data_IF_789431038351
#
_entry.id   IF_789431038351
#
_cell.length_a   1.000
_cell.length_b   1.000
_cell.length_c   1.000
_cell.angle_alpha   90.00
_cell.angle_beta   90.00
_cell.angle_gamma   90.00
#
_symmetry.space_group_name_H-M   'P 1'
#
loop_
_entity.id
_entity.type
_entity.pdbx_description
1 polymer ?
#
# COMPACT_ATOMS: atom_id res chain seq x y z
N UNK A 1 69.47 11.78 24.04
CA UNK A 1 69.39 10.83 22.91
C UNK A 1 67.89 10.15 23.16
N UNK A 2 66.73 10.50 22.75
CA UNK A 2 65.21 10.08 22.83
C UNK A 2 64.90 9.11 21.78
N UNK A 3 64.74 8.07 21.85
CA UNK A 3 64.55 7.04 20.77
C UNK A 3 63.17 7.12 21.02
N UNK A 4 62.84 7.27 20.16
CA UNK A 4 60.93 7.49 19.63
C UNK A 4 60.39 6.20 19.25
N UNK A 5 59.88 5.42 20.36
CA UNK A 5 59.48 4.21 19.74
C UNK A 5 58.13 4.34 18.83
N UNK A 6 58.29 4.12 17.34
CA UNK A 6 57.29 4.17 16.39
C UNK A 6 56.17 3.07 16.92
N UNK A 7 55.62 3.05 17.77
CA UNK A 7 54.27 1.57 18.17
C UNK A 7 53.44 2.08 16.45
N UNK A 8 53.53 0.73 15.80
CA UNK A 8 52.92 0.72 14.05
C UNK A 8 51.33 -0.11 14.48
N UNK A 9 50.92 0.47 14.76
CA UNK A 9 49.27 0.08 14.84
C UNK A 9 49.06 -0.81 13.12
N UNK A 10 49.38 -1.83 13.58
CA UNK A 10 48.52 -2.82 12.93
C UNK A 10 47.67 -2.52 12.62
N UNK A 11 46.49 -1.93 11.68
CA UNK A 11 45.10 -2.67 11.85
C UNK A 11 45.06 -3.61 10.65
N UNK A 12 44.57 -4.59 11.93
CA UNK A 12 43.96 -6.00 10.98
C UNK A 12 42.85 -5.92 10.09
N UNK A 13 43.29 -5.53 8.95
CA UNK A 13 42.56 -5.74 7.58
C UNK A 13 42.14 -6.86 7.46
N UNK A 14 42.08 -7.97 8.06
CA UNK A 14 40.89 -8.97 7.92
C UNK A 14 39.17 -8.58 7.46
N UNK A 15 39.61 -9.19 6.21
CA UNK A 15 37.79 -8.35 5.92
C UNK A 15 36.81 -9.44 6.66
N UNK A 16 36.12 -8.52 7.19
CA UNK A 16 35.06 -9.37 8.05
C UNK A 16 34.14 -10.67 7.23
N UNK A 17 34.47 -11.92 7.18
CA UNK A 17 33.71 -12.79 6.57
C UNK A 17 32.29 -12.86 7.07
N UNK A 18 31.95 -12.81 5.98
CA UNK A 18 30.25 -12.58 6.53
C UNK A 18 29.82 -14.53 6.46
N UNK A 19 29.40 -14.96 7.66
CA UNK A 19 29.36 -16.32 7.53
C UNK A 19 27.66 -16.82 6.96
N UNK A 20 26.93 -15.77 6.89
CA UNK A 20 25.57 -16.49 6.37
C UNK A 20 25.15 -16.14 5.08
N UNK A 21 24.52 -16.86 4.09
CA UNK A 21 24.07 -16.78 2.60
C UNK A 21 23.65 -15.46 2.42
N UNK A 22 22.64 -15.24 3.42
CA UNK A 22 21.66 -13.91 3.32
C UNK A 22 21.34 -13.43 4.70
N UNK A 23 21.69 -11.77 4.26
CA UNK A 23 21.15 -11.03 5.87
C UNK A 23 20.41 -9.51 5.57
N UNK A 24 19.48 -9.06 6.35
CA UNK A 24 19.40 -7.70 6.10
C UNK A 24 19.10 -6.63 7.52
N UNK A 25 19.70 -6.00 7.27
CA UNK A 25 19.89 -5.29 8.94
C UNK A 25 18.47 -5.54 9.81
N UNK A 26 17.55 -5.27 8.75
CA UNK A 26 16.00 -5.12 9.11
C UNK A 26 15.29 -5.73 8.01
N UNK A 27 13.75 -6.23 8.67
CA UNK A 27 12.73 -6.56 8.19
C UNK A 27 11.89 -5.47 7.80
N UNK A 28 12.12 -4.20 8.22
CA UNK A 28 11.57 -3.11 7.36
C UNK A 28 11.97 -1.70 7.68
N UNK A 29 11.75 -0.73 6.60
CA UNK A 29 12.24 0.98 6.81
C UNK A 29 11.17 1.78 6.38
N UNK A 30 10.91 2.57 7.67
CA UNK A 30 9.97 3.72 7.55
C UNK A 30 10.90 4.65 6.62
N UNK A 31 9.72 5.44 5.43
CA UNK A 31 9.89 6.41 4.56
C UNK A 31 9.22 7.98 4.73
N UNK A 32 9.65 8.50 4.56
CA UNK A 32 8.94 10.36 4.70
C UNK A 32 8.37 10.08 3.56
N UNK A 33 7.30 10.87 3.70
CA UNK A 33 6.27 11.32 2.89
C UNK A 33 6.97 11.95 1.40
N UNK A 34 7.98 13.01 1.64
CA UNK A 34 8.65 13.78 1.34
C UNK A 34 9.32 13.13 -0.27
N UNK A 35 9.74 12.30 -0.31
CA UNK A 35 10.37 11.36 -1.09
C UNK A 35 11.82 11.35 -0.76
N UNK A 36 12.58 10.70 -1.57
CA UNK A 36 13.90 10.50 -1.16
C UNK A 36 14.99 9.36 -2.07
N UNK A 37 16.08 8.95 -1.17
CA UNK A 37 16.51 7.84 -1.54
C UNK A 37 16.93 7.09 -0.02
N UNK A 38 17.07 6.08 0.44
CA UNK A 38 17.73 5.45 1.35
C UNK A 38 18.59 3.84 0.68
N UNK A 39 19.73 3.55 1.54
CA UNK A 39 20.63 2.51 1.66
C UNK A 39 19.86 1.26 2.27
N UNK A 40 19.66 0.14 1.48
CA UNK A 40 19.56 -1.11 1.89
C UNK A 40 20.70 -1.97 2.29
N UNK A 41 21.03 -2.33 3.17
CA UNK A 41 22.74 -3.08 3.41
C UNK A 41 22.15 -4.51 3.31
N UNK A 42 22.49 -4.95 2.46
CA UNK A 42 23.05 -6.34 1.96
C UNK A 42 23.91 -6.92 3.14
N UNK A 43 23.69 -8.10 3.49
CA UNK A 43 25.39 -9.05 4.21
C UNK A 43 25.07 -10.38 3.29
N UNK A 44 26.05 -10.66 2.63
CA UNK A 44 26.09 -11.70 1.75
C UNK A 44 27.56 -12.35 1.77
N UNK A 45 27.70 -13.97 1.36
CA UNK A 45 29.02 -14.58 1.07
C UNK A 45 28.80 -14.88 0.13
N UNK A 46 27.83 -14.65 -0.95
CA UNK A 46 27.70 -15.12 -1.68
C UNK A 46 26.92 -13.99 -3.38
N UNK A 47 26.95 -14.69 -4.21
CA UNK A 47 25.79 -13.42 -5.33
C UNK A 47 24.58 -13.80 -4.65
N UNK A 48 23.68 -12.58 -5.05
CA UNK A 48 22.02 -12.00 -4.74
C UNK A 48 21.83 -11.21 -5.48
N UNK A 49 20.32 -11.53 -5.78
CA UNK A 49 19.00 -10.52 -6.45
C UNK A 49 18.64 -9.93 -5.50
N UNK A 50 17.67 -9.06 -6.16
CA UNK A 50 16.70 -8.42 -5.76
C UNK A 50 15.19 -7.82 -6.46
N UNK A 51 14.29 -8.10 -6.42
CA UNK A 51 12.95 -7.58 -6.96
C UNK A 51 12.26 -7.14 -5.87
N UNK A 52 11.34 -5.86 -6.63
CA UNK A 52 9.49 -5.74 -5.76
C UNK A 52 9.17 -7.26 -5.96
N UNK A 53 7.84 -7.74 -5.21
CA UNK A 53 7.53 -8.50 -5.62
C UNK A 53 5.99 -7.83 -6.14
N UNK A 54 5.49 -6.30 -5.83
CA UNK A 54 4.89 -5.81 -6.97
C UNK A 54 5.59 -4.85 -7.55
N UNK A 55 5.20 -4.43 -9.04
CA UNK A 55 5.48 -3.26 -8.97
C UNK A 55 5.08 -2.31 -8.19
N UNK A 56 5.47 -0.82 -8.21
CA UNK A 56 5.80 0.27 -7.18
C UNK A 56 6.22 1.32 -8.27
N UNK A 57 5.48 2.25 -9.14
CA UNK A 57 5.51 3.14 -10.14
C UNK A 57 6.31 4.15 -9.43
N UNK A 58 6.42 4.69 -8.11
CA UNK A 58 6.89 5.31 -7.30
C UNK A 58 8.36 5.08 -6.52
N UNK A 59 8.50 3.82 -6.65
CA UNK A 59 9.44 3.37 -6.11
C UNK A 59 10.35 3.05 -7.02
N UNK A 60 12.14 2.99 -7.39
CA UNK A 60 12.78 2.40 -7.91
C UNK A 60 14.24 1.56 -6.94
N UNK A 61 14.77 0.88 -7.71
CA UNK A 61 16.43 0.61 -7.06
C UNK A 61 17.50 0.41 -8.27
N UNK A 62 18.62 0.59 -7.60
CA UNK A 62 19.97 1.10 -8.41
C UNK A 62 20.45 -0.07 -9.05
N UNK A 63 19.91 -1.03 -8.55
CA UNK A 63 20.94 -2.82 -8.89
C UNK A 63 19.61 -4.02 -8.84
N UNK A 64 19.58 -4.73 -9.64
CA UNK A 64 18.83 -5.95 -9.13
C UNK A 64 19.86 -6.81 -8.89
N UNK A 65 21.38 -6.62 -8.81
CA UNK A 65 21.97 -7.90 -8.07
C UNK A 65 23.04 -7.60 -7.83
N UNK A 66 24.13 -7.96 -7.00
CA UNK A 66 25.28 -7.80 -5.98
C UNK A 66 25.66 -9.51 -5.85
N UNK A 67 27.32 -9.38 -5.30
CA UNK A 67 28.06 -9.89 -4.80
C UNK A 67 28.07 -9.56 -3.25
N UNK A 68 28.16 -10.73 -2.20
CA UNK A 68 28.74 -10.59 -1.01
C UNK A 68 28.47 -9.31 0.08
N UNK A 69 28.82 -8.60 0.96
CA UNK A 69 28.31 -7.74 1.57
C UNK A 69 28.43 -6.47 0.35
N UNK A 70 26.84 -5.59 0.03
CA UNK A 70 26.75 -4.47 -0.92
C UNK A 70 25.51 -3.35 -0.12
N UNK A 71 25.41 -2.59 -0.48
CA UNK A 71 23.89 -1.25 -0.62
C UNK A 71 23.53 -1.52 -1.83
N UNK A 72 22.31 -1.37 -1.63
CA UNK A 72 21.33 -1.21 -2.36
C UNK A 72 20.54 0.19 -2.62
N UNK A 73 20.67 1.28 -3.66
CA UNK A 73 19.94 2.42 -2.68
C UNK A 73 18.41 2.39 -3.92
N UNK A 74 17.34 2.51 -2.35
CA UNK A 74 15.98 2.24 -3.17
C UNK A 74 15.47 4.20 -2.91
N UNK A 75 15.53 4.15 -4.16
CA UNK A 75 14.75 5.78 -4.30
C UNK A 75 13.45 5.99 -4.47
N UNK A 76 12.76 6.69 -3.87
CA UNK A 76 11.02 6.63 -4.03
C UNK A 76 10.65 7.90 -4.23
N UNK A 77 9.18 8.30 -4.95
CA UNK A 77 8.59 9.76 -4.86
C UNK A 77 8.16 10.07 -3.96
N UNK A 78 7.62 11.32 -3.90
CA UNK A 78 6.44 12.32 -2.92
C UNK A 78 5.32 11.02 -2.90
N UNK A 79 4.97 11.16 -1.40
CA UNK A 79 3.31 10.75 -1.35
C UNK A 79 2.99 11.70 -1.30
N UNK A 80 2.06 11.66 -2.45
CA UNK A 80 0.83 12.28 -1.58
C UNK A 80 -0.45 12.49 -1.18
N UNK A 81 -0.99 10.69 -1.22
CA UNK A 81 -2.07 10.27 -0.55
C UNK A 81 -1.40 9.64 0.82
N UNK A 82 -2.18 8.24 1.24
CA UNK A 82 -2.00 7.73 2.80
C UNK A 82 -1.34 6.39 2.24
N UNK A 83 -0.93 6.76 3.65
CA UNK A 83 0.64 5.50 3.15
C UNK A 83 0.51 4.41 2.32
N UNK A 84 1.68 3.78 2.10
CA UNK A 84 2.12 2.82 1.21
C UNK A 84 3.35 2.40 1.43
N UNK A 85 3.20 1.01 0.50
CA UNK A 85 4.06 -0.11 1.48
C UNK A 85 4.85 -0.82 -0.25
N UNK A 86 5.97 -0.87 -0.24
CA UNK A 86 6.41 -2.19 -1.99
C UNK A 86 7.37 -3.29 -0.44
N UNK A 87 7.23 -4.53 -0.72
CA UNK A 87 8.33 -5.34 -0.30
C UNK A 87 9.28 -5.65 -1.24
N UNK A 88 10.58 -5.95 -0.81
CA UNK A 88 12.00 -5.77 -1.55
C UNK A 88 11.84 -6.89 -1.20
N UNK A 89 12.05 -8.63 -2.24
CA UNK A 89 12.78 -9.90 -2.25
C UNK A 89 13.96 -9.65 -2.37
N UNK A 90 14.84 -10.55 -1.64
CA UNK A 90 16.12 -10.73 -1.75
C UNK A 90 16.49 -12.19 -1.71
N UNK A 91 17.58 -12.82 -2.71
CA UNK A 91 17.81 -13.84 -2.88
C UNK A 91 19.03 -14.21 -2.83
N UNK A 92 19.28 -14.92 -2.06
CA UNK A 92 20.59 -15.67 -2.43
C UNK A 92 20.63 -17.50 -2.02
N UNK A 93 21.25 -18.42 -3.63
CA UNK A 93 20.98 -19.60 -3.43
C UNK A 93 19.59 -20.04 -2.99
N UNK A 94 19.56 -20.80 -2.19
CA UNK A 94 17.79 -21.27 -1.18
C UNK A 94 17.51 -20.16 -0.32
N UNK A 95 17.94 -19.14 -0.08
CA UNK A 95 17.41 -18.27 1.26
C UNK A 95 16.70 -17.04 0.83
N UNK A 96 15.85 -16.76 1.03
CA UNK A 96 14.83 -15.36 0.61
C UNK A 96 14.85 -14.99 1.99
N UNK A 97 14.93 -13.48 1.67
CA UNK A 97 14.93 -12.24 2.52
C UNK A 97 13.70 -11.31 2.28
N UNK A 98 12.93 -10.67 2.62
CA UNK A 98 12.02 -9.76 2.84
C UNK A 98 12.52 -8.36 3.48
N UNK A 99 12.21 -7.22 2.77
CA UNK A 99 12.22 -6.01 3.10
C UNK A 99 11.16 -5.10 2.93
N UNK A 100 10.04 -5.08 3.83
CA UNK A 100 9.12 -4.27 3.26
C UNK A 100 9.17 -2.31 4.04
N UNK A 101 9.07 -1.80 2.78
CA UNK A 101 9.59 -0.44 2.43
C UNK A 101 7.95 0.21 2.66
N UNK A 102 7.87 1.33 3.85
CA UNK A 102 6.70 1.61 4.16
C UNK A 102 6.76 3.44 3.63
N UNK A 103 6.32 3.83 3.00
CA UNK A 103 6.61 5.50 3.16
C UNK A 103 4.94 5.65 4.02
N UNK A 104 5.45 6.64 4.53
CA UNK A 104 4.43 7.65 5.39
C UNK A 104 3.49 8.39 4.87
N UNK A 105 1.82 8.60 5.01
CA UNK A 105 1.31 9.27 4.30
C UNK A 105 1.39 10.63 4.11
N UNK A 106 1.20 11.31 3.00
CA UNK A 106 1.10 12.76 2.39
C UNK A 106 -0.34 13.39 3.37
N UNK A 107 -0.97 13.03 3.60
CA UNK A 107 -1.98 13.24 4.41
C UNK A 107 -2.14 12.99 5.33
N UNK A 108 -2.08 14.15 6.21
CA UNK A 108 -2.62 13.13 7.63
C UNK A 108 -4.03 13.08 7.94
N UNK A 109 -4.35 11.61 8.98
CA UNK A 109 -5.21 11.17 9.70
C UNK A 109 -6.51 11.85 9.41
N UNK A 110 -6.47 12.86 10.52
CA UNK A 110 -7.35 14.13 10.54
C UNK A 110 -8.10 14.85 9.42
N UNK A 111 -6.99 15.02 8.34
CA UNK A 111 -7.45 15.68 7.52
C UNK A 111 -8.27 14.67 6.17
N UNK A 112 -8.25 13.30 6.39
CA UNK A 112 -8.71 12.69 5.65
C UNK A 112 -10.57 12.92 5.27
N UNK A 113 -10.25 12.78 3.74
CA UNK A 113 -12.10 13.45 3.23
C UNK A 113 -12.92 12.22 2.65
N UNK A 114 -13.36 11.78 2.99
CA UNK A 114 -14.42 10.82 2.34
C UNK A 114 -16.05 10.91 2.94
N UNK A 115 -16.69 11.58 1.56
CA UNK A 115 -17.75 12.11 2.22
C UNK A 115 -18.58 11.69 0.99
N UNK A 116 -19.63 11.12 0.85
CA UNK A 116 -21.43 10.94 0.22
C UNK A 116 -21.72 11.98 0.45
N UNK A 117 -21.87 12.95 -0.49
CA UNK A 117 -23.36 13.82 -0.31
C UNK A 117 -24.51 13.89 -0.23
N UNK A 118 -24.60 12.58 -1.21
CA UNK A 118 -26.16 12.05 -0.97
C UNK A 118 -26.18 10.82 -1.19
N UNK A 119 -26.65 10.64 0.49
CA UNK A 119 -26.21 8.87 0.61
C UNK A 119 -27.30 8.04 0.63
N UNK A 120 -28.26 8.62 -0.15
CA UNK A 120 -29.53 7.59 0.35
C UNK A 120 -30.38 7.68 -1.37
N UNK A 121 -30.91 6.76 -2.10
CA UNK A 121 -31.29 6.59 -3.50
C UNK A 121 -32.91 5.64 -3.45
N UNK A 122 -33.78 6.73 -3.73
CA UNK A 122 -35.09 5.82 -4.17
C UNK A 122 -35.24 5.43 -5.89
N UNK A 123 -34.33 4.02 -6.08
CA UNK A 123 -34.29 3.83 -7.33
C UNK A 123 -35.67 3.42 -8.33
N UNK A 124 -35.70 3.20 -8.89
CA UNK A 124 -37.24 2.78 -10.49
C UNK A 124 -36.65 1.17 -10.67
N UNK A 125 -37.80 0.43 -10.77
CA UNK A 125 -37.40 -0.89 -10.82
C UNK A 125 -36.80 -1.00 -12.04
N UNK A 126 -36.42 -0.35 -13.16
CA UNK A 126 -35.80 -1.14 -14.07
C UNK A 126 -33.83 -0.87 -13.95
N UNK A 127 -34.31 -0.09 -12.76
CA UNK A 127 -32.56 -0.25 -12.73
C UNK A 127 -31.67 0.98 -13.44
N UNK A 128 -30.54 0.77 -14.26
CA UNK A 128 -29.83 1.61 -14.12
C UNK A 128 -28.48 2.64 -13.73
N UNK A 129 -27.48 3.06 -14.22
CA UNK A 129 -26.55 3.99 -13.34
C UNK A 129 -26.90 5.08 -12.55
N UNK A 130 -26.52 5.09 -11.58
CA UNK A 130 -26.77 6.36 -10.79
C UNK A 130 -25.39 7.15 -10.19
N UNK A 131 -25.34 8.33 -10.31
CA UNK A 131 -24.00 9.31 -9.45
C UNK A 131 -23.98 9.40 -8.84
N UNK A 132 -23.40 9.31 -7.36
CA UNK A 132 -23.45 9.56 -6.09
C UNK A 132 -22.23 10.63 -5.83
N UNK A 133 -22.68 11.61 -5.64
CA UNK A 133 -21.41 13.03 -5.23
C UNK A 133 -20.59 12.58 -4.11
N UNK A 134 -19.06 12.93 -4.56
CA UNK A 134 -18.18 12.39 -3.66
C UNK A 134 -17.32 13.08 -3.52
N UNK A 135 -16.96 13.80 -2.15
CA UNK A 135 -16.45 15.16 -1.87
C UNK A 135 -15.07 13.60 -1.01
N UNK A 136 -14.02 13.63 -1.85
CA UNK A 136 -12.65 13.48 -1.25
C UNK A 136 -11.54 14.13 -1.85
N UNK A 137 -10.24 13.58 -0.99
CA UNK A 137 -9.21 14.38 -1.23
C UNK A 137 -8.12 12.94 -1.09
N UNK A 138 -8.83 12.10 -1.57
CA UNK A 138 -7.70 10.44 -1.59
C UNK A 138 -8.14 9.99 -3.18
N UNK A 139 -7.48 11.57 -3.85
CA UNK A 139 -7.21 11.19 -5.26
C UNK A 139 -6.16 11.00 -5.73
N UNK A 140 -5.28 10.34 -4.95
CA UNK A 140 -3.80 9.42 -5.77
C UNK A 140 -3.98 7.97 -5.18
N UNK A 141 -4.92 7.70 -4.26
CA UNK A 141 -5.58 6.74 -3.71
C UNK A 141 -6.86 6.08 -4.47
N UNK A 142 -7.55 6.50 -5.24
CA UNK A 142 -8.49 6.02 -5.97
C UNK A 142 -8.65 4.84 -6.46
N UNK A 143 -7.81 4.14 -6.85
CA UNK A 143 -8.00 2.47 -7.22
C UNK A 143 -7.46 1.61 -6.11
N UNK A 144 -6.74 1.96 -5.00
CA UNK A 144 -7.45 1.44 -3.88
C UNK A 144 -8.40 1.62 -3.08
N UNK A 145 -9.83 2.27 -3.33
CA UNK A 145 -11.14 2.39 -2.98
C UNK A 145 -11.39 1.06 -3.26
N UNK A 146 -12.72 0.61 -2.21
CA UNK A 146 -13.20 -0.43 -2.34
C UNK A 146 -14.82 -0.26 -2.27
N UNK A 147 -15.87 -1.28 -2.67
CA UNK A 147 -16.95 -1.49 -2.96
C UNK A 147 -17.47 -2.50 -2.27
N UNK A 148 -18.03 -2.23 -0.99
CA UNK A 148 -18.87 -3.78 -0.26
C UNK A 148 -20.13 -3.23 -0.24
N UNK A 149 -21.11 -4.33 -0.80
CA UNK A 149 -22.98 -3.97 -0.72
C UNK A 149 -22.88 -5.26 0.19
N UNK A 150 -24.14 -4.80 0.57
CA UNK A 150 -24.89 -5.64 1.92
C UNK A 150 -26.20 -5.44 1.83
N UNK A 151 -26.66 -6.70 1.19
CA UNK A 151 -28.35 -6.92 0.74
C UNK A 151 -29.00 -7.17 2.38
N UNK A 152 -30.53 -6.79 2.08
CA UNK A 152 -31.57 -7.08 3.26
C UNK A 152 -31.87 -8.49 2.77
N UNK A 153 -31.52 -9.35 3.51
CA UNK A 153 -32.32 -10.77 3.17
C UNK A 153 -31.28 -12.01 2.80
N UNK A 154 -30.95 -13.23 3.29
CA UNK A 154 -30.37 -14.06 2.85
C UNK A 154 -30.29 -14.50 1.73
N UNK A 155 -28.85 -14.93 0.75
CA UNK A 155 -28.97 -15.57 -0.47
C UNK A 155 -29.49 -14.44 -1.81
N UNK A 156 -29.21 -13.62 -1.66
CA UNK A 156 -29.44 -12.38 -2.42
C UNK A 156 -28.64 -12.57 -3.93
N UNK A 157 -28.72 -12.48 -4.85
CA UNK A 157 -28.15 -12.50 -6.02
C UNK A 157 -27.70 -11.11 -5.88
N UNK A 158 -26.70 -10.85 -6.26
CA UNK A 158 -25.97 -9.13 -6.22
C UNK A 158 -26.53 -8.48 -7.40
N UNK A 159 -26.97 -7.27 -7.15
CA UNK A 159 -28.29 -6.48 -8.15
C UNK A 159 -27.32 -4.75 -8.24
N UNK A 160 -26.50 -4.79 -7.26
CA UNK A 160 -25.52 -3.35 -7.59
C UNK A 160 -24.01 -3.73 -7.41
N UNK A 161 -23.77 -3.09 -8.90
CA UNK A 161 -22.50 -3.02 -9.24
C UNK A 161 -21.58 -2.12 -8.90
N UNK A 162 -20.27 -1.81 -8.79
CA UNK A 162 -19.11 -0.77 -8.92
C UNK A 162 -19.08 -0.35 -10.72
N UNK A 163 -19.17 0.91 -11.22
CA UNK A 163 -18.94 1.19 -12.66
C UNK A 163 -17.46 1.60 -12.20
N UNK A 164 -17.54 2.94 -11.71
CA UNK A 164 -16.37 4.09 -11.19
C UNK A 164 -16.18 4.50 -10.20
N UNK A 165 -14.88 4.65 -9.83
CA UNK A 165 -14.95 6.16 -8.68
C UNK A 165 -14.00 6.84 -9.21
N UNK A 166 -14.43 8.03 -8.90
CA UNK A 166 -13.13 9.65 -9.39
C UNK A 166 -13.16 10.12 -8.03
N UNK A 167 -12.64 11.39 -8.29
CA UNK A 167 -12.38 12.50 -6.96
C UNK A 167 -13.85 13.08 -6.70
N UNK A 168 -14.71 13.07 -7.49
CA UNK A 168 -16.13 13.57 -7.96
C UNK A 168 -17.30 12.99 -7.04
N UNK A 169 -17.13 11.96 -7.51
CA UNK A 169 -18.66 10.76 -7.85
C UNK A 169 -18.13 9.21 -7.44
N UNK A 170 -19.05 8.77 -7.42
CA UNK A 170 -19.21 6.79 -7.00
C UNK A 170 -20.50 6.90 -8.22
N UNK A 171 -20.22 5.80 -9.34
CA UNK A 171 -21.08 5.61 -9.88
C UNK A 171 -21.21 3.99 -9.90
N UNK A 172 -22.39 3.88 -9.74
CA UNK A 172 -23.40 2.44 -9.32
C UNK A 172 -24.09 1.73 -10.81
N UNK A 173 -24.34 0.87 -10.96
CA UNK A 173 -25.37 0.52 -11.76
C UNK A 173 -25.96 -0.52 -11.07
N UNK A 174 -27.27 -0.27 -11.46
CA UNK A 174 -28.40 -1.51 -10.48
C UNK A 174 -28.89 -1.95 -11.28
N UNK A 175 -29.38 -3.28 -11.13
CA UNK A 175 -30.01 -4.31 -12.44
C UNK A 175 -31.57 -4.28 -11.93
N UNK A 176 -32.51 -4.20 -13.04
CA UNK A 176 -33.94 -4.54 -13.45
C UNK A 176 -34.40 -5.64 -12.29
N UNK A 177 -35.16 -4.79 -11.05
CA UNK A 177 -36.16 -5.72 -10.38
C UNK A 177 -37.42 -6.45 -11.19
N UNK A 178 -36.96 -7.22 -11.65
CA UNK A 178 -38.62 -8.48 -11.53
C UNK A 178 -39.22 -8.79 -10.42
N UNK A 179 -38.76 -8.67 -9.58
CA UNK A 179 -39.30 -9.46 -8.16
C UNK A 179 -40.92 -8.66 -7.59
N UNK A 180 -41.27 -7.60 -8.09
CA UNK A 180 -42.18 -7.05 -8.09
C UNK A 180 -42.45 -6.44 -6.61
N UNK A 181 -41.22 -7.12 -5.38
CA UNK A 181 -41.45 -6.04 -4.40
C UNK A 181 -40.35 -5.39 -4.16
N UNK A 182 -40.10 -4.18 -3.68
CA UNK A 182 -39.03 -3.20 -3.02
C UNK A 182 -38.24 -3.90 -2.97
N UNK A 183 -36.57 -3.89 -3.04
CA UNK A 183 -35.49 -4.59 -2.51
C UNK A 183 -33.99 -3.29 -1.71
N UNK A 184 -33.20 -3.62 -1.39
CA UNK A 184 -32.39 -2.81 -0.29
C UNK A 184 -31.51 -3.53 -0.68
N UNK A 185 -30.29 -2.56 -0.60
CA UNK A 185 -28.94 -2.39 -0.56
C UNK A 185 -28.24 -1.38 0.33
N UNK A 186 -27.07 -1.69 0.94
CA UNK A 186 -26.32 -0.83 1.50
C UNK A 186 -25.12 -0.91 1.19
N UNK A 187 -24.60 0.24 0.41
CA UNK A 187 -23.26 0.13 -0.47
C UNK A 187 -22.20 0.97 0.39
N UNK A 188 -21.39 0.32 1.25
CA UNK A 188 -20.07 0.78 1.50
C UNK A 188 -18.87 0.90 1.00
N UNK A 189 -18.52 2.42 0.50
CA UNK A 189 -17.61 2.70 -0.17
C UNK A 189 -16.15 2.83 1.16
N UNK A 190 -15.02 2.63 0.48
CA UNK A 190 -14.01 1.73 1.77
C UNK A 190 -12.75 2.62 1.04
N UNK A 191 -11.83 3.05 1.66
CA UNK A 191 -9.98 2.87 1.58
C UNK A 191 -9.80 2.46 2.73
N UNK A 192 -8.79 1.47 2.51
CA UNK A 192 -7.74 1.05 3.27
C UNK A 192 -6.31 1.23 3.54
N UNK A 193 -5.80 1.91 4.03
CA UNK A 193 -4.32 2.33 4.13
C UNK A 193 -3.72 0.99 4.43
N UNK A 194 -2.52 0.69 3.96
CA UNK A 194 -1.28 -0.28 3.58
C UNK A 194 -0.71 -0.16 5.03
N UNK A 195 -1.67 -0.48 6.22
CA UNK A 195 -0.69 -0.60 7.66
C UNK A 195 0.42 0.71 7.50
N UNK A 196 1.28 1.09 8.59
CA UNK A 196 1.90 1.83 9.40
C UNK A 196 3.04 0.51 9.80
N UNK A 197 4.19 0.73 10.28
CA UNK A 197 5.34 -0.50 10.68
C UNK A 197 5.14 -0.85 12.01
N UNK A 198 3.95 0.33 12.55
CA UNK A 198 3.89 0.32 14.23
C UNK A 198 2.05 -0.36 13.57
N UNK A 199 2.13 -1.79 13.31
CA UNK A 199 0.63 -2.67 13.07
C UNK A 199 0.15 -3.20 13.84
N UNK A 200 0.53 -2.34 15.11
CA UNK A 200 -0.32 -2.69 16.48
C UNK A 200 -1.70 -1.88 16.62
N UNK A 201 -1.99 -1.33 15.71
CA UNK A 201 -2.93 -0.53 15.52
C UNK A 201 -4.08 -1.36 13.84
N UNK A 202 -3.38 -2.04 13.24
CA UNK A 202 -4.41 -2.56 12.29
C UNK A 202 -4.27 -1.69 11.02
N UNK A 203 -4.33 -2.09 9.64
CA UNK A 203 -5.03 -1.01 8.69
C UNK A 203 -5.82 -0.09 8.94
N UNK A 204 -5.55 1.19 9.05
CA UNK A 204 -6.89 2.21 9.52
C UNK A 204 -8.15 2.48 8.05
N UNK A 205 -9.26 1.52 8.31
CA UNK A 205 -10.14 2.24 7.28
C UNK A 205 -10.97 3.09 7.05
N UNK A 206 -10.95 3.82 6.39
CA UNK A 206 -12.06 5.01 5.96
C UNK A 206 -13.09 4.29 5.37
N UNK A 207 -14.27 5.11 5.77
CA UNK A 207 -15.46 4.41 4.86
C UNK A 207 -16.94 5.36 5.71
N UNK A 208 -17.46 5.33 3.75
CA UNK A 208 -18.96 5.79 4.37
C UNK A 208 -19.84 5.17 3.30
N UNK A 209 -21.24 4.86 3.37
CA UNK A 209 -22.59 4.39 3.10
C UNK A 209 -22.99 4.94 2.48
N UNK A 210 -24.08 4.37 1.70
CA UNK A 210 -25.18 4.88 0.44
C UNK A 210 -26.09 3.75 0.84
N UNK A 211 -27.04 4.32 0.86
CA UNK A 211 -28.24 3.19 1.15
C UNK A 211 -29.43 3.28 -0.32
N UNK A 212 -29.83 2.52 -1.03
CA UNK A 212 -30.42 1.94 -2.10
C UNK A 212 -31.41 1.46 -1.89
N UNK A 213 -32.85 2.34 -1.75
CA UNK A 213 -34.00 1.06 -1.96
C UNK A 213 -34.50 1.25 -3.42
N UNK A 214 -35.45 0.10 -3.85
CA UNK A 214 -35.53 -0.25 -5.78
C UNK A 214 -36.79 -0.55 -5.53
N UNK A 215 -37.89 0.04 -6.07
CA UNK A 215 -38.78 -0.45 -6.16
C UNK A 215 -39.48 -1.51 -7.27
#
# INVERSE_FOLDING_TARGET
MLIAALVMLVACDKPIEYNQTLGLLSEYNVLKAEGGSTDVAVFSNTNWTVKMQSPAEWASIDRLSGEGCSRVIFSFERNYGRSRRVVLEFQAKDEVRTLNMYQNSGIADADVKMNILNPSYDAPAEGGEKDFMFDTNLIYDLERMELNVAYNGDDVTPWVHLVSVSADKVVVSLDKNDTGAPRQAKVKVSHTDEGSWNSTMGDTLYSNEINITQQ
#
